data_IF_558510286722
#
_entry.id   IF_558510286722
#
_cell.length_a   1.000
_cell.length_b   1.000
_cell.length_c   1.000
_cell.angle_alpha   90.00
_cell.angle_beta   90.00
_cell.angle_gamma   90.00
#
_symmetry.space_group_name_H-M   'P 1'
#
loop_
_entity.id
_entity.type
_entity.pdbx_description
1 polymer ?
2 non-polymer ?
3 non-polymer ?
4 water ?
#
# COMPACT_ATOMS: atom_id res chain seq x y z
N UNK A 12 26.23 -8.55 -0.07
CA UNK A 12 26.71 -7.18 0.04
C UNK A 12 26.79 -6.53 -1.34
N UNK A 13 27.75 -6.98 -2.15
CA UNK A 13 27.84 -6.50 -3.53
C UNK A 13 26.69 -7.02 -4.37
N UNK A 14 26.17 -8.20 -4.04
CA UNK A 14 25.02 -8.75 -4.77
C UNK A 14 23.79 -7.88 -4.57
N UNK A 15 23.61 -7.33 -3.36
CA UNK A 15 22.44 -6.50 -3.09
C UNK A 15 22.46 -5.23 -3.94
N UNK A 16 23.62 -4.58 -4.04
CA UNK A 16 23.70 -3.35 -4.80
C UNK A 16 23.57 -3.61 -6.30
N UNK A 17 23.91 -4.82 -6.76
CA UNK A 17 23.73 -5.13 -8.17
C UNK A 17 22.25 -5.29 -8.52
N UNK A 18 21.46 -5.84 -7.60
CA UNK A 18 20.02 -5.96 -7.83
C UNK A 18 19.38 -4.58 -7.94
N UNK A 19 19.76 -3.67 -7.03
CA UNK A 19 19.21 -2.32 -7.05
C UNK A 19 19.56 -1.61 -8.36
N UNK A 20 20.78 -1.82 -8.87
CA UNK A 20 21.16 -1.21 -10.14
C UNK A 20 20.33 -1.77 -11.29
N UNK A 21 20.10 -3.08 -11.31
CA UNK A 21 19.22 -3.66 -12.32
C UNK A 21 17.81 -3.11 -12.21
N UNK A 22 17.34 -2.91 -10.97
CA UNK A 22 16.02 -2.29 -10.79
C UNK A 22 16.03 -0.85 -11.30
N UNK A 23 17.11 -0.11 -11.01
CA UNK A 23 17.19 1.29 -11.43
C UNK A 23 17.18 1.42 -12.95
N UNK A 24 17.95 0.58 -13.65
CA UNK A 24 17.93 0.62 -15.11
C UNK A 24 16.57 0.25 -15.68
N UNK A 25 15.77 -0.47 -14.92
CA UNK A 25 14.42 -0.83 -15.36
C UNK A 25 13.45 0.33 -15.26
N UNK A 26 13.72 1.29 -14.38
CA UNK A 26 12.76 2.36 -14.13
C UNK A 26 12.81 3.45 -15.20
N UNK A 27 13.93 3.59 -15.91
CA UNK A 27 14.08 4.73 -16.81
C UNK A 27 13.16 4.62 -18.03
N UNK A 28 12.81 3.41 -18.45
CA UNK A 28 12.04 3.26 -19.68
C UNK A 28 10.60 3.75 -19.51
N UNK A 29 10.03 3.61 -18.32
CA UNK A 29 8.65 4.03 -18.10
C UNK A 29 8.51 5.53 -17.88
N UNK A 30 9.60 6.30 -17.93
CA UNK A 30 9.49 7.74 -17.83
C UNK A 30 8.65 8.30 -18.97
N UNK A 31 8.79 7.72 -20.17
CA UNK A 31 7.90 8.06 -21.26
C UNK A 31 6.54 7.40 -21.10
N UNK A 32 6.51 6.21 -20.50
CA UNK A 32 5.23 5.51 -20.32
C UNK A 32 4.37 6.19 -19.27
N UNK A 33 4.98 6.98 -18.38
CA UNK A 33 4.23 7.71 -17.37
C UNK A 33 3.21 8.65 -18.01
N UNK A 34 3.66 9.47 -18.95
CA UNK A 34 2.74 10.36 -19.65
C UNK A 34 1.69 9.61 -20.44
N UNK A 35 2.02 8.40 -20.91
CA UNK A 35 1.04 7.60 -21.64
C UNK A 35 -0.06 7.11 -20.71
N UNK A 36 0.30 6.67 -19.50
CA UNK A 36 -0.70 6.34 -18.49
C UNK A 36 -1.38 7.61 -17.99
N UNK A 37 -0.60 8.68 -17.79
CA UNK A 37 -1.17 9.92 -17.28
C UNK A 37 -2.14 10.55 -18.28
N UNK A 38 -2.06 10.18 -19.56
CA UNK A 38 -2.99 10.68 -20.54
C UNK A 38 -4.34 9.99 -20.45
N UNK A 39 -4.34 8.66 -20.33
CA UNK A 39 -5.58 7.90 -20.18
C UNK A 39 -6.31 8.33 -18.91
N UNK A 40 -5.56 8.63 -17.84
CA UNK A 40 -6.18 8.99 -16.58
C UNK A 40 -6.83 10.37 -16.66
N UNK A 41 -6.09 11.37 -17.16
CA UNK A 41 -6.65 12.71 -17.29
C UNK A 41 -7.91 12.72 -18.15
N UNK A 42 -7.99 11.80 -19.11
CA UNK A 42 -9.20 11.66 -19.93
C UNK A 42 -10.33 11.03 -19.13
N UNK A 43 -10.07 9.84 -18.56
CA UNK A 43 -11.11 9.11 -17.83
C UNK A 43 -11.68 9.94 -16.68
N UNK A 44 -10.82 10.73 -16.02
CA UNK A 44 -11.30 11.60 -14.94
C UNK A 44 -12.29 12.62 -15.47
N UNK A 45 -12.07 13.14 -16.68
CA UNK A 45 -12.99 14.11 -17.27
C UNK A 45 -14.31 13.45 -17.63
N UNK A 46 -14.28 12.22 -18.15
CA UNK A 46 -15.50 11.53 -18.53
C UNK A 46 -16.33 11.17 -17.30
N UNK A 47 -15.67 10.79 -16.20
CA UNK A 47 -16.39 10.51 -14.96
C UNK A 47 -16.98 11.78 -14.36
N UNK A 48 -16.32 12.93 -14.55
CA UNK A 48 -16.83 14.19 -14.03
C UNK A 48 -18.15 14.61 -14.67
N UNK A 49 -18.45 14.10 -15.86
CA UNK A 49 -19.70 14.46 -16.53
C UNK A 49 -20.89 13.72 -15.94
N UNK A 50 -20.72 12.47 -15.50
CA UNK A 50 -21.76 11.81 -14.74
C UNK A 50 -22.01 12.58 -13.45
N UNK A 51 -23.28 12.71 -13.07
CA UNK A 51 -23.63 13.46 -11.88
C UNK A 51 -23.07 12.82 -10.62
N UNK A 52 -22.95 11.50 -10.62
CA UNK A 52 -22.54 10.79 -9.39
C UNK A 52 -21.05 10.91 -9.11
N UNK A 53 -20.24 11.25 -10.10
CA UNK A 53 -18.80 11.31 -9.94
C UNK A 53 -18.27 12.71 -10.23
N UNK A 54 -18.99 13.73 -9.77
CA UNK A 54 -18.54 15.10 -9.95
C UNK A 54 -17.24 15.37 -9.21
N UNK A 55 -17.14 14.89 -7.97
CA UNK A 55 -15.98 15.17 -7.14
C UNK A 55 -14.94 14.07 -7.16
N UNK A 56 -14.65 13.52 -8.33
CA UNK A 56 -13.61 12.50 -8.48
C UNK A 56 -12.33 13.19 -8.93
N UNK A 57 -11.19 12.67 -8.49
CA UNK A 57 -9.91 13.26 -8.81
C UNK A 57 -8.78 12.32 -8.47
N UNK A 58 -7.56 12.77 -8.79
CA UNK A 58 -6.37 11.98 -8.54
C UNK A 58 -5.98 12.09 -7.07
N UNK A 59 -5.66 10.95 -6.45
CA UNK A 59 -5.01 10.98 -5.16
C UNK A 59 -3.59 11.52 -5.34
N UNK A 60 -3.27 12.59 -4.63
CA UNK A 60 -2.19 13.49 -5.02
C UNK A 60 -0.81 12.84 -4.86
N UNK A 61 0.23 13.68 -4.96
CA UNK A 61 1.65 13.29 -4.88
C UNK A 61 2.06 12.30 -5.98
N UNK A 62 1.52 12.46 -7.18
CA UNK A 62 1.89 11.56 -8.28
C UNK A 62 0.66 10.83 -8.79
N UNK A 63 0.52 10.81 -10.12
CA UNK A 63 -0.66 10.22 -10.73
C UNK A 63 -0.70 8.71 -10.49
N UNK A 64 0.40 8.02 -10.72
CA UNK A 64 0.49 6.58 -10.54
C UNK A 64 1.34 6.27 -9.31
N UNK A 65 0.91 5.27 -8.54
CA UNK A 65 1.65 4.81 -7.37
C UNK A 65 2.50 3.59 -7.68
N UNK A 66 2.68 3.27 -8.96
CA UNK A 66 3.67 2.29 -9.42
C UNK A 66 3.42 0.88 -8.89
N UNK A 67 2.16 0.57 -8.55
CA UNK A 67 1.73 -0.80 -8.34
C UNK A 67 2.43 -1.54 -7.21
N UNK A 68 2.08 -2.81 -7.04
CA UNK A 68 2.71 -3.67 -6.05
C UNK A 68 4.08 -4.16 -6.52
N UNK A 69 4.28 -4.30 -7.83
CA UNK A 69 5.45 -4.99 -8.38
C UNK A 69 6.56 -3.99 -8.67
N UNK A 70 7.68 -4.11 -7.95
CA UNK A 70 8.87 -3.31 -8.24
C UNK A 70 9.56 -3.84 -9.49
N UNK A 71 9.42 -5.13 -9.78
CA UNK A 71 10.06 -5.77 -10.93
C UNK A 71 9.20 -5.76 -12.19
N UNK A 72 7.98 -5.21 -12.12
CA UNK A 72 7.09 -5.12 -13.28
C UNK A 72 6.71 -3.66 -13.50
N UNK A 73 7.59 -2.87 -14.14
CA UNK A 73 7.24 -1.48 -14.47
C UNK A 73 6.15 -1.38 -15.51
N UNK A 74 5.72 -2.49 -16.11
CA UNK A 74 4.69 -2.46 -17.14
C UNK A 74 3.30 -2.22 -16.57
N UNK A 75 3.08 -2.51 -15.29
CA UNK A 75 1.77 -2.36 -14.68
C UNK A 75 1.81 -1.25 -13.65
N UNK A 76 0.91 -0.28 -13.81
CA UNK A 76 0.78 0.86 -12.92
C UNK A 76 -0.44 0.70 -12.02
N UNK A 77 -0.47 1.50 -10.95
CA UNK A 77 -1.59 1.53 -10.01
C UNK A 77 -1.98 2.96 -9.76
N UNK A 78 -3.26 3.26 -9.94
CA UNK A 78 -3.77 4.62 -9.77
C UNK A 78 -5.01 4.57 -8.89
N UNK A 79 -5.19 5.62 -8.09
CA UNK A 79 -6.33 5.74 -7.18
C UNK A 79 -7.12 6.99 -7.53
N UNK A 80 -8.44 6.85 -7.63
CA UNK A 80 -9.36 7.96 -7.83
C UNK A 80 -10.11 8.21 -6.53
N UNK A 81 -9.92 9.40 -5.95
CA UNK A 81 -10.60 9.78 -4.73
C UNK A 81 -11.92 10.46 -5.05
N UNK A 82 -12.94 10.20 -4.25
CA UNK A 82 -14.28 10.74 -4.48
C UNK A 82 -14.65 11.61 -3.27
N UNK A 83 -14.59 12.92 -3.46
CA UNK A 83 -15.01 13.85 -2.41
C UNK A 83 -16.52 13.75 -2.22
N UNK A 84 -16.95 13.57 -0.98
CA UNK A 84 -18.35 13.33 -0.66
C UNK A 84 -18.72 14.17 0.56
N UNK A 85 -20.01 14.38 0.79
CA UNK A 85 -20.43 15.03 2.03
C UNK A 85 -20.04 14.20 3.24
N UNK A 86 -20.29 14.77 4.42
CA UNK A 86 -19.83 14.19 5.68
C UNK A 86 -20.26 12.74 5.81
N UNK A 87 -19.29 11.86 6.06
CA UNK A 87 -19.51 10.43 6.17
C UNK A 87 -19.66 10.05 7.63
N UNK A 88 -20.52 9.08 7.90
CA UNK A 88 -20.58 8.42 9.19
C UNK A 88 -20.42 6.93 8.98
N UNK A 89 -19.64 6.28 9.85
CA UNK A 89 -19.23 4.90 9.63
C UNK A 89 -19.80 3.97 10.70
N UNK A 90 -20.04 2.73 10.30
CA UNK A 90 -20.45 1.67 11.21
C UNK A 90 -19.50 0.49 11.02
N UNK A 91 -18.79 0.13 12.08
CA UNK A 91 -17.81 -0.96 11.99
C UNK A 91 -18.51 -2.28 11.71
N UNK A 92 -17.93 -3.06 10.80
CA UNK A 92 -18.50 -4.35 10.42
C UNK A 92 -17.92 -5.46 11.28
N UNK A 93 -18.78 -6.13 12.05
CA UNK A 93 -18.49 -7.44 12.67
C UNK A 93 -17.15 -7.45 13.40
N UNK A 94 -16.85 -6.38 14.12
CA UNK A 94 -15.64 -6.24 14.92
C UNK A 94 -14.36 -6.34 14.11
N UNK A 95 -14.45 -6.36 12.78
CA UNK A 95 -13.27 -6.24 11.94
C UNK A 95 -12.85 -4.76 11.92
N UNK A 96 -11.65 -4.48 12.41
CA UNK A 96 -11.24 -3.10 12.66
C UNK A 96 -11.07 -2.28 11.38
N UNK A 97 -11.13 -2.90 10.20
CA UNK A 97 -10.83 -2.19 8.97
C UNK A 97 -12.02 -2.00 8.04
N UNK A 98 -13.06 -2.82 8.16
CA UNK A 98 -14.20 -2.77 7.25
C UNK A 98 -15.38 -2.05 7.90
N UNK A 99 -16.07 -1.23 7.10
CA UNK A 99 -17.13 -0.37 7.60
C UNK A 99 -18.24 -0.25 6.58
N UNK A 100 -19.46 -0.04 7.08
CA UNK A 100 -20.55 0.45 6.24
C UNK A 100 -20.53 1.97 6.23
N UNK A 101 -20.91 2.55 5.10
CA UNK A 101 -20.89 3.99 4.91
C UNK A 101 -22.32 4.53 4.95
N UNK A 102 -22.50 5.68 5.60
CA UNK A 102 -23.80 6.32 5.71
C UNK A 102 -23.64 7.83 5.57
N UNK A 103 -24.73 8.50 5.25
CA UNK A 103 -24.75 9.92 4.96
C UNK A 103 -25.04 10.74 6.22
N UNK A 104 -24.95 12.06 6.07
CA UNK A 104 -25.17 12.99 7.18
C UNK A 104 -24.23 12.71 8.34
N UNK A 110 -25.23 14.65 -2.12
CA UNK A 110 -26.52 14.80 -2.80
C UNK A 110 -26.72 13.80 -3.97
N UNK A 111 -25.81 13.78 -4.96
CA UNK A 111 -26.08 12.94 -6.14
C UNK A 111 -25.96 11.45 -5.87
N UNK A 112 -25.21 11.04 -4.85
CA UNK A 112 -24.98 9.63 -4.56
C UNK A 112 -26.18 8.93 -3.95
N UNK A 113 -27.34 9.59 -3.88
CA UNK A 113 -28.54 8.93 -3.37
C UNK A 113 -28.94 7.74 -4.24
N UNK A 114 -28.54 7.77 -5.52
CA UNK A 114 -28.86 6.66 -6.41
C UNK A 114 -28.25 5.35 -5.95
N UNK A 115 -27.07 5.40 -5.34
CA UNK A 115 -26.42 4.19 -4.85
C UNK A 115 -26.86 3.83 -3.43
N UNK A 116 -27.80 4.59 -2.85
CA UNK A 116 -28.23 4.29 -1.50
C UNK A 116 -29.06 3.01 -1.46
N UNK A 117 -28.87 2.24 -0.38
CA UNK A 117 -29.65 1.04 -0.10
C UNK A 117 -30.16 1.21 1.33
N UNK A 118 -31.19 2.04 1.49
CA UNK A 118 -31.66 2.42 2.80
C UNK A 118 -30.82 3.54 3.38
N UNK A 119 -29.99 3.21 4.38
CA UNK A 119 -29.01 4.14 4.88
C UNK A 119 -27.58 3.79 4.50
N UNK A 120 -27.33 2.54 4.11
CA UNK A 120 -25.99 2.06 3.78
C UNK A 120 -25.71 2.35 2.31
N UNK A 121 -24.53 2.92 2.05
CA UNK A 121 -24.09 3.17 0.67
C UNK A 121 -23.61 1.87 0.04
N UNK A 122 -24.12 1.57 -1.16
CA UNK A 122 -23.83 0.33 -1.84
C UNK A 122 -22.52 0.45 -2.61
N UNK A 123 -21.50 -0.30 -2.18
CA UNK A 123 -20.26 -0.38 -2.94
C UNK A 123 -20.47 -1.08 -4.27
N UNK A 124 -21.24 -2.17 -4.28
CA UNK A 124 -21.48 -2.89 -5.53
C UNK A 124 -22.22 -2.02 -6.53
N UNK A 125 -23.14 -1.17 -6.05
CA UNK A 125 -23.88 -0.30 -6.96
C UNK A 125 -22.99 0.79 -7.55
N UNK A 126 -22.13 1.39 -6.73
CA UNK A 126 -21.26 2.45 -7.24
C UNK A 126 -20.14 1.88 -8.11
N UNK A 127 -19.64 0.70 -7.76
CA UNK A 127 -18.64 0.04 -8.61
C UNK A 127 -19.22 -0.32 -9.97
N UNK A 128 -20.47 -0.81 -10.00
CA UNK A 128 -21.08 -1.18 -11.27
C UNK A 128 -21.22 0.02 -12.19
N UNK A 129 -21.53 1.20 -11.63
CA UNK A 129 -21.62 2.40 -12.45
C UNK A 129 -20.23 2.91 -12.81
N UNK A 130 -19.30 2.87 -11.85
CA UNK A 130 -17.91 3.22 -12.13
C UNK A 130 -17.36 2.39 -13.29
N UNK A 131 -17.66 1.09 -13.30
CA UNK A 131 -17.20 0.21 -14.36
C UNK A 131 -17.89 0.52 -15.69
N UNK A 132 -19.20 0.79 -15.65
CA UNK A 132 -19.94 1.01 -16.88
C UNK A 132 -19.47 2.26 -17.61
N UNK A 133 -19.17 3.33 -16.87
CA UNK A 133 -18.72 4.56 -17.51
C UNK A 133 -17.37 4.37 -18.18
N UNK A 134 -16.51 3.53 -17.62
CA UNK A 134 -15.18 3.32 -18.18
C UNK A 134 -15.21 2.33 -19.33
N UNK A 135 -16.03 1.28 -19.21
CA UNK A 135 -16.16 0.28 -20.28
C UNK A 135 -16.54 0.95 -21.59
N UNK A 136 -17.51 1.86 -21.54
CA UNK A 136 -17.94 2.57 -22.74
C UNK A 136 -16.85 3.49 -23.27
N UNK A 137 -15.81 3.76 -22.48
CA UNK A 137 -14.68 4.56 -22.95
C UNK A 137 -13.59 3.66 -23.52
N UNK A 154 -13.50 -5.39 -5.10
CA UNK A 154 -13.39 -4.11 -5.78
C UNK A 154 -12.17 -3.31 -5.38
N UNK A 155 -11.12 -3.98 -4.91
CA UNK A 155 -9.89 -3.27 -4.57
C UNK A 155 -9.30 -2.58 -5.78
N UNK A 156 -9.08 -3.25 -6.93
CA UNK A 156 -9.10 -2.51 -8.19
C UNK A 156 -10.49 -2.64 -8.81
N UNK A 157 -11.12 -1.50 -9.10
CA UNK A 157 -12.44 -1.54 -9.72
C UNK A 157 -12.35 -1.93 -11.19
N UNK A 158 -11.35 -1.41 -11.89
CA UNK A 158 -11.14 -1.72 -13.29
C UNK A 158 -9.63 -1.84 -13.52
N UNK A 159 -9.26 -2.70 -14.47
CA UNK A 159 -7.85 -2.87 -14.84
C UNK A 159 -7.73 -2.71 -16.35
N UNK A 160 -7.09 -1.63 -16.78
CA UNK A 160 -6.97 -1.30 -18.19
C UNK A 160 -5.69 -1.91 -18.78
N UNK A 161 -5.66 -1.99 -20.11
CA UNK A 161 -4.51 -2.53 -20.82
C UNK A 161 -3.99 -1.53 -21.86
N UNK A 166 1.04 -4.01 -20.48
CA UNK A 166 0.95 -2.66 -19.94
C UNK A 166 -0.41 -2.48 -19.26
N UNK A 167 -0.48 -2.87 -17.99
CA UNK A 167 -1.71 -2.87 -17.21
C UNK A 167 -1.77 -1.64 -16.31
N UNK A 168 -3.00 -1.25 -15.97
CA UNK A 168 -3.26 -0.13 -15.07
C UNK A 168 -4.45 -0.49 -14.18
N UNK A 169 -4.21 -0.58 -12.88
CA UNK A 169 -5.28 -0.82 -11.92
C UNK A 169 -5.82 0.51 -11.42
N UNK A 170 -7.14 0.65 -11.40
CA UNK A 170 -7.80 1.85 -10.92
C UNK A 170 -8.65 1.49 -9.71
N UNK A 171 -8.43 2.20 -8.61
CA UNK A 171 -9.16 1.98 -7.37
C UNK A 171 -9.98 3.22 -7.05
N UNK A 172 -11.28 3.03 -6.78
CA UNK A 172 -12.14 4.10 -6.30
C UNK A 172 -12.03 4.18 -4.78
N UNK A 173 -11.87 5.39 -4.27
CA UNK A 173 -11.74 5.61 -2.83
C UNK A 173 -12.58 6.79 -2.41
N UNK A 174 -13.34 6.63 -1.32
CA UNK A 174 -14.09 7.72 -0.74
C UNK A 174 -13.17 8.53 0.17
N UNK A 175 -13.22 9.86 0.04
CA UNK A 175 -12.43 10.73 0.90
C UNK A 175 -13.28 11.18 2.08
N UNK A 176 -12.74 11.00 3.29
CA UNK A 176 -13.40 11.42 4.52
C UNK A 176 -12.48 12.39 5.26
N UNK A 177 -12.98 13.58 5.55
CA UNK A 177 -12.24 14.57 6.30
C UNK A 177 -12.53 14.53 7.79
N UNK A 178 -13.25 13.51 8.26
CA UNK A 178 -13.50 13.35 9.68
C UNK A 178 -12.22 12.94 10.40
N UNK A 179 -12.30 12.87 11.73
CA UNK A 179 -11.20 12.30 12.50
C UNK A 179 -10.99 10.85 12.11
N UNK A 180 -9.74 10.40 12.19
CA UNK A 180 -9.45 9.02 11.86
C UNK A 180 -10.25 8.09 12.80
N UNK A 181 -10.67 6.93 12.30
CA UNK A 181 -11.48 6.02 13.12
C UNK A 181 -10.72 5.56 14.37
N UNK A 182 -11.49 5.16 15.37
CA UNK A 182 -10.93 4.80 16.68
C UNK A 182 -9.91 3.68 16.58
N UNK A 183 -10.07 2.77 15.61
CA UNK A 183 -9.13 1.66 15.49
C UNK A 183 -7.72 2.10 15.12
N UNK A 184 -7.55 3.36 14.70
CA UNK A 184 -6.22 3.89 14.38
C UNK A 184 -5.56 4.61 15.54
N UNK A 185 -6.19 4.63 16.72
CA UNK A 185 -5.72 5.50 17.79
C UNK A 185 -4.33 5.11 18.29
N UNK A 186 -4.05 3.82 18.36
CA UNK A 186 -2.75 3.35 18.81
C UNK A 186 -1.84 2.94 17.66
N UNK A 187 -2.19 3.32 16.43
CA UNK A 187 -1.34 3.05 15.27
C UNK A 187 -0.46 4.23 14.93
N UNK A 188 0.24 4.08 13.81
CA UNK A 188 1.18 5.10 13.32
C UNK A 188 2.16 5.50 14.43
N UNK A 189 2.82 4.49 15.00
CA UNK A 189 3.72 4.68 16.13
C UNK A 189 5.06 5.24 15.66
N UNK A 190 5.03 6.52 15.26
CA UNK A 190 6.19 7.17 14.67
C UNK A 190 6.80 8.21 15.61
N UNK A 191 6.32 8.29 16.85
CA UNK A 191 6.69 9.40 17.73
C UNK A 191 8.19 9.44 18.01
N UNK A 192 8.82 8.28 18.18
CA UNK A 192 10.25 8.24 18.47
C UNK A 192 11.10 8.21 17.22
N UNK A 193 10.47 8.17 16.04
CA UNK A 193 11.17 8.14 14.76
C UNK A 193 10.95 9.45 13.99
N UNK A 194 9.72 9.74 13.61
CA UNK A 194 9.39 10.95 12.86
C UNK A 194 8.84 12.07 13.73
N UNK A 195 8.66 11.84 15.04
CA UNK A 195 8.27 12.80 16.07
C UNK A 195 6.77 12.83 16.31
N UNK A 196 6.37 13.29 17.50
CA UNK A 196 4.95 13.40 17.81
C UNK A 196 4.32 14.58 17.07
N UNK A 197 5.10 15.59 16.72
CA UNK A 197 4.58 16.69 15.91
C UNK A 197 4.06 16.18 14.58
N UNK A 198 4.86 15.35 13.91
CA UNK A 198 4.50 14.87 12.58
C UNK A 198 3.30 13.95 12.65
N UNK A 199 3.27 13.05 13.63
CA UNK A 199 2.12 12.17 13.81
C UNK A 199 0.84 12.98 14.02
N UNK A 200 0.93 14.04 14.82
CA UNK A 200 -0.20 14.94 15.01
C UNK A 200 -0.64 15.54 13.68
N UNK A 201 0.32 16.03 12.89
CA UNK A 201 -0.01 16.66 11.62
C UNK A 201 -0.55 15.63 10.62
N UNK A 202 0.03 14.43 10.60
CA UNK A 202 -0.41 13.41 9.66
C UNK A 202 -1.85 12.99 9.91
N UNK A 203 -2.24 12.89 11.19
CA UNK A 203 -3.58 12.44 11.54
C UNK A 203 -4.64 13.51 11.36
N UNK A 204 -4.26 14.74 10.98
CA UNK A 204 -5.22 15.76 10.59
C UNK A 204 -5.60 15.68 9.12
N UNK A 205 -4.85 14.94 8.30
CA UNK A 205 -5.22 14.77 6.91
C UNK A 205 -6.38 13.79 6.80
N UNK A 206 -7.09 13.79 5.68
CA UNK A 206 -8.21 12.87 5.51
C UNK A 206 -7.74 11.42 5.45
N UNK A 207 -8.69 10.51 5.64
CA UNK A 207 -8.48 9.10 5.39
C UNK A 207 -9.39 8.68 4.23
N UNK A 208 -9.24 7.44 3.79
CA UNK A 208 -9.92 6.99 2.58
C UNK A 208 -10.53 5.62 2.79
N UNK A 209 -11.60 5.37 2.04
CA UNK A 209 -12.38 4.13 2.14
C UNK A 209 -12.53 3.54 0.74
N UNK A 210 -12.03 2.34 0.56
CA UNK A 210 -12.10 1.66 -0.74
C UNK A 210 -13.08 0.50 -0.65
N UNK A 211 -13.89 0.27 -1.69
CA UNK A 211 -14.86 -0.83 -1.64
C UNK A 211 -14.20 -2.20 -1.64
N UNK A 212 -13.79 -2.66 -0.46
CA UNK A 212 -13.33 -4.03 -0.28
C UNK A 212 -14.30 -4.75 0.64
N UNK A 213 -14.56 -6.02 0.35
CA UNK A 213 -15.66 -6.75 0.96
C UNK A 213 -15.11 -7.89 1.80
N UNK A 214 -15.82 -8.22 2.87
CA UNK A 214 -15.32 -9.18 3.86
C UNK A 214 -16.07 -10.50 3.84
N UNK A 221 -19.79 -10.54 3.26
CA UNK A 221 -20.46 -9.24 3.12
C UNK A 221 -19.89 -8.47 1.95
N UNK A 222 -20.76 -7.98 1.09
CA UNK A 222 -20.38 -7.39 -0.20
C UNK A 222 -20.62 -5.89 -0.27
N UNK A 223 -20.85 -5.23 0.88
CA UNK A 223 -21.10 -3.78 0.87
C UNK A 223 -20.27 -3.05 1.92
N UNK A 224 -19.16 -3.63 2.37
CA UNK A 224 -18.29 -2.96 3.31
C UNK A 224 -17.21 -2.17 2.55
N UNK A 225 -16.57 -1.26 3.28
CA UNK A 225 -15.47 -0.45 2.75
C UNK A 225 -14.27 -0.58 3.67
N UNK A 226 -13.08 -0.57 3.09
CA UNK A 226 -11.84 -0.77 3.82
C UNK A 226 -11.11 0.56 3.95
N UNK A 227 -10.52 0.78 5.11
CA UNK A 227 -9.73 1.99 5.32
C UNK A 227 -8.46 1.94 4.47
N UNK A 228 -8.02 3.12 4.03
CA UNK A 228 -6.82 3.23 3.20
C UNK A 228 -6.00 4.43 3.64
N UNK A 229 -4.68 4.23 3.78
CA UNK A 229 -3.78 5.32 4.16
C UNK A 229 -2.60 5.42 3.20
N UNK A 230 -2.84 5.15 1.91
CA UNK A 230 -1.73 5.14 0.94
C UNK A 230 -1.01 6.48 0.89
N UNK A 231 -1.76 7.58 0.97
CA UNK A 231 -1.14 8.90 0.97
C UNK A 231 -0.20 9.08 2.16
N UNK A 232 -0.58 8.59 3.34
CA UNK A 232 0.28 8.70 4.51
C UNK A 232 1.50 7.83 4.36
N UNK A 233 1.35 6.63 3.77
CA UNK A 233 2.48 5.75 3.57
C UNK A 233 3.49 6.35 2.60
N UNK A 234 3.01 7.04 1.56
CA UNK A 234 3.93 7.66 0.61
C UNK A 234 4.68 8.82 1.25
N UNK A 235 3.98 9.63 2.04
CA UNK A 235 4.64 10.76 2.70
C UNK A 235 5.71 10.29 3.66
N UNK A 236 5.47 9.15 4.33
CA UNK A 236 6.45 8.61 5.26
C UNK A 236 7.67 8.08 4.52
N UNK A 237 7.46 7.42 3.38
CA UNK A 237 8.57 6.84 2.63
C UNK A 237 9.46 7.93 2.03
N UNK A 238 8.85 9.02 1.55
CA UNK A 238 9.59 10.10 0.90
C UNK A 238 10.10 11.13 1.89
N UNK A 239 9.84 10.96 3.19
CA UNK A 239 10.28 11.86 4.25
C UNK A 239 10.50 10.98 5.48
N UNK A 240 11.54 10.15 5.42
CA UNK A 240 11.66 8.95 6.23
C UNK A 240 12.66 9.04 7.37
N UNK A 241 13.51 10.07 7.42
CA UNK A 241 14.57 10.13 8.38
C UNK A 241 14.20 10.89 9.64
N UNK A 242 14.90 10.56 10.73
CA UNK A 242 14.81 11.40 11.92
C UNK A 242 15.29 12.82 11.63
N UNK A 243 16.38 12.93 10.87
CA UNK A 243 16.83 14.23 10.38
C UNK A 243 15.97 14.68 9.21
N UNK A 244 15.60 15.95 9.23
CA UNK A 244 14.79 16.51 8.13
C UNK A 244 15.55 16.51 6.81
N UNK A 245 16.88 16.48 6.84
CA UNK A 245 17.68 16.48 5.64
C UNK A 245 18.21 15.10 5.27
N UNK A 246 17.56 14.03 5.75
CA UNK A 246 17.96 12.68 5.36
C UNK A 246 17.82 12.51 3.85
N UNK A 247 18.89 12.02 3.22
CA UNK A 247 18.94 11.79 1.78
C UNK A 247 18.80 13.07 0.97
N UNK A 248 19.04 14.24 1.58
CA UNK A 248 19.11 15.48 0.84
C UNK A 248 20.55 15.90 0.54
N UNK A 249 21.53 15.33 1.23
CA UNK A 249 22.93 15.56 0.92
C UNK A 249 23.66 14.22 0.93
N UNK A 250 24.86 14.21 0.36
CA UNK A 250 25.61 12.96 0.26
C UNK A 250 26.14 12.48 1.61
N UNK A 251 26.16 13.34 2.63
CA UNK A 251 26.58 12.93 3.96
C UNK A 251 25.46 12.30 4.77
N UNK A 252 24.24 12.27 4.24
CA UNK A 252 23.06 11.76 4.95
C UNK A 252 22.29 10.78 4.10
N UNK A 253 22.99 9.95 3.33
CA UNK A 253 22.36 8.95 2.47
C UNK A 253 22.09 7.70 3.29
N UNK A 254 20.83 7.42 3.57
CA UNK A 254 20.44 6.22 4.28
C UNK A 254 19.94 5.17 3.29
N UNK A 255 19.85 3.93 3.77
CA UNK A 255 19.43 2.81 2.94
C UNK A 255 18.03 2.33 3.28
N UNK A 256 17.18 3.21 3.83
CA UNK A 256 15.82 2.82 4.15
C UNK A 256 15.03 2.44 2.91
N UNK A 257 15.10 3.28 1.87
CA UNK A 257 14.38 2.97 0.63
C UNK A 257 14.92 1.72 -0.04
N UNK A 258 16.25 1.56 -0.05
CA UNK A 258 16.84 0.39 -0.70
C UNK A 258 16.41 -0.90 -0.03
N UNK A 259 16.31 -0.90 1.32
CA UNK A 259 15.87 -2.09 2.02
C UNK A 259 14.44 -2.46 1.63
N UNK A 260 13.58 -1.47 1.45
CA UNK A 260 12.20 -1.77 1.06
C UNK A 260 12.14 -2.31 -0.36
N UNK A 261 12.90 -1.71 -1.28
CA UNK A 261 12.96 -2.24 -2.64
C UNK A 261 13.41 -3.69 -2.63
N UNK A 262 14.44 -4.01 -1.83
CA UNK A 262 14.95 -5.38 -1.80
C UNK A 262 13.94 -6.35 -1.20
N UNK A 263 13.22 -5.92 -0.16
CA UNK A 263 12.20 -6.79 0.42
C UNK A 263 11.05 -7.01 -0.54
N UNK A 264 10.70 -6.00 -1.34
CA UNK A 264 9.66 -6.17 -2.34
C UNK A 264 10.14 -7.08 -3.46
N UNK A 265 11.40 -6.96 -3.86
CA UNK A 265 11.92 -7.81 -4.93
C UNK A 265 12.02 -9.26 -4.49
N UNK A 266 12.43 -9.49 -3.24
CA UNK A 266 12.49 -10.85 -2.71
C UNK A 266 11.13 -11.54 -2.80
N UNK A 267 10.07 -10.85 -2.37
CA UNK A 267 8.75 -11.46 -2.36
C UNK A 267 8.24 -11.71 -3.79
N UNK A 268 8.40 -10.72 -4.66
CA UNK A 268 7.92 -10.87 -6.04
C UNK A 268 8.63 -12.02 -6.75
N UNK A 269 9.93 -12.17 -6.51
CA UNK A 269 10.68 -13.28 -7.10
C UNK A 269 10.18 -14.61 -6.58
N UNK A 270 9.96 -14.71 -5.27
CA UNK A 270 9.42 -15.94 -4.68
C UNK A 270 8.01 -16.20 -5.17
N UNK A 271 7.19 -15.15 -5.26
CA UNK A 271 5.82 -15.33 -5.74
C UNK A 271 5.80 -15.77 -7.21
N UNK A 272 6.78 -15.32 -7.99
CA UNK A 272 6.83 -15.73 -9.39
C UNK A 272 7.40 -17.14 -9.55
N UNK A 273 8.41 -17.49 -8.75
CA UNK A 273 8.98 -18.82 -8.83
C UNK A 273 7.97 -19.89 -8.43
N UNK A 274 7.19 -19.63 -7.39
CA UNK A 274 6.23 -20.60 -6.86
C UNK A 274 4.79 -20.20 -7.17
N UNK A 275 4.56 -19.55 -8.30
CA UNK A 275 3.21 -19.07 -8.67
C UNK A 275 2.25 -20.23 -8.87
N UNK A 276 2.78 -21.39 -9.23
CA UNK A 276 1.93 -22.57 -9.49
C UNK A 276 1.77 -23.40 -8.22
N UNK A 277 2.33 -22.96 -7.10
CA UNK A 277 2.15 -23.75 -5.85
C UNK A 277 1.04 -23.20 -4.96
N UNK A 278 0.67 -21.93 -5.13
CA UNK A 278 -0.53 -21.30 -4.51
C UNK A 278 -0.42 -21.02 -3.01
N UNK A 279 0.71 -21.30 -2.38
CA UNK A 279 0.91 -20.99 -0.94
C UNK A 279 1.45 -19.58 -0.77
N UNK A 280 1.70 -18.85 -1.85
CA UNK A 280 2.20 -17.45 -1.78
C UNK A 280 1.20 -16.49 -2.43
N UNK A 281 -0.01 -16.95 -2.75
CA UNK A 281 -1.00 -16.09 -3.44
C UNK A 281 -1.45 -14.92 -2.56
N UNK A 282 -1.66 -15.17 -1.27
CA UNK A 282 -2.14 -14.17 -0.28
C UNK A 282 -1.17 -13.03 -0.07
N UNK A 283 0.13 -13.30 -0.06
CA UNK A 283 1.12 -12.29 0.30
C UNK A 283 1.25 -11.25 -0.82
N UNK A 284 1.46 -10.01 -0.42
CA UNK A 284 1.62 -8.89 -1.34
C UNK A 284 2.70 -7.95 -0.80
N UNK A 285 3.00 -6.92 -1.60
CA UNK A 285 3.98 -5.92 -1.16
C UNK A 285 3.48 -5.11 0.03
N UNK A 286 2.18 -5.13 0.31
CA UNK A 286 1.69 -4.42 1.48
C UNK A 286 2.18 -5.06 2.76
N UNK A 287 2.28 -6.39 2.79
CA UNK A 287 2.82 -7.06 3.97
C UNK A 287 4.29 -6.70 4.17
N UNK A 288 5.05 -6.65 3.08
CA UNK A 288 6.47 -6.28 3.18
C UNK A 288 6.63 -4.83 3.58
N UNK A 289 5.80 -3.94 3.02
CA UNK A 289 5.86 -2.53 3.39
C UNK A 289 5.48 -2.33 4.85
N UNK A 290 4.45 -3.06 5.32
CA UNK A 290 4.04 -2.95 6.71
C UNK A 290 5.15 -3.40 7.65
N UNK A 291 5.74 -4.56 7.38
CA UNK A 291 6.83 -5.04 8.21
C UNK A 291 8.00 -4.05 8.20
N UNK A 292 8.29 -3.46 7.04
CA UNK A 292 9.35 -2.47 6.94
C UNK A 292 9.08 -1.27 7.85
N UNK A 293 7.84 -0.77 7.86
CA UNK A 293 7.52 0.37 8.72
C UNK A 293 7.69 0.04 10.19
N UNK A 294 7.42 -1.20 10.59
CA UNK A 294 7.67 -1.61 11.97
C UNK A 294 9.15 -1.60 12.29
N UNK A 295 9.99 -2.00 11.33
CA UNK A 295 11.43 -1.98 11.56
C UNK A 295 11.95 -0.55 11.65
N UNK A 296 11.32 0.38 10.91
CA UNK A 296 11.66 1.79 11.07
C UNK A 296 11.32 2.28 12.47
N UNK A 297 10.11 1.96 12.94
CA UNK A 297 9.73 2.29 14.32
C UNK A 297 10.72 1.67 15.30
N UNK A 298 11.14 0.43 15.04
CA UNK A 298 12.06 -0.29 15.89
C UNK A 298 13.48 0.28 15.84
N UNK A 299 13.93 0.75 14.67
CA UNK A 299 15.23 1.39 14.51
C UNK A 299 15.01 2.84 14.07
N UNK A 300 14.80 3.75 15.02
CA UNK A 300 14.39 5.12 14.65
C UNK A 300 15.54 6.03 14.24
N UNK A 301 16.79 5.68 14.54
CA UNK A 301 17.91 6.57 14.26
C UNK A 301 18.43 6.37 12.85
N UNK A 302 18.76 7.48 12.20
CA UNK A 302 19.34 7.41 10.85
C UNK A 302 20.62 6.60 10.84
N UNK A 303 21.38 6.63 11.93
CA UNK A 303 22.64 5.88 11.99
C UNK A 303 22.42 4.37 11.91
N UNK A 304 21.22 3.90 12.25
CA UNK A 304 20.87 2.49 12.11
C UNK A 304 20.51 2.12 10.67
N UNK A 305 20.63 3.06 9.74
CA UNK A 305 20.31 2.84 8.33
C UNK A 305 21.42 3.39 7.44
N UNK A 306 22.66 3.35 7.92
CA UNK A 306 23.78 3.84 7.13
C UNK A 306 23.87 3.09 5.81
N UNK A 307 24.16 3.81 4.74
CA UNK A 307 24.24 3.19 3.41
C UNK A 307 25.30 2.10 3.35
N UNK A 308 26.31 2.15 4.21
CA UNK A 308 27.32 1.10 4.20
C UNK A 308 26.92 -0.13 5.00
N UNK A 309 25.77 -0.08 5.70
CA UNK A 309 25.25 -1.23 6.41
C UNK A 309 24.05 -1.85 5.69
N UNK A 310 23.98 -1.67 4.36
CA UNK A 310 22.85 -2.15 3.59
C UNK A 310 22.57 -3.63 3.85
N UNK A 311 23.62 -4.45 3.82
CA UNK A 311 23.44 -5.87 4.04
C UNK A 311 22.89 -6.18 5.43
N UNK A 312 23.42 -5.51 6.46
CA UNK A 312 22.89 -5.71 7.79
C UNK A 312 21.48 -5.16 7.92
N UNK A 313 21.21 -4.00 7.32
CA UNK A 313 19.88 -3.42 7.41
C UNK A 313 18.85 -4.27 6.69
N UNK A 314 19.18 -4.74 5.48
CA UNK A 314 18.28 -5.65 4.78
C UNK A 314 18.04 -6.92 5.59
N UNK A 315 19.09 -7.42 6.25
CA UNK A 315 18.92 -8.61 7.08
C UNK A 315 18.02 -8.33 8.27
N UNK A 316 18.06 -7.10 8.80
CA UNK A 316 17.15 -6.74 9.87
C UNK A 316 15.70 -6.84 9.42
N UNK A 317 15.41 -6.41 8.19
CA UNK A 317 14.04 -6.48 7.70
C UNK A 317 13.63 -7.92 7.41
N UNK A 318 14.57 -8.73 6.89
CA UNK A 318 14.28 -10.14 6.66
C UNK A 318 13.99 -10.86 7.97
N UNK A 319 14.78 -10.56 9.00
CA UNK A 319 14.59 -11.24 10.28
C UNK A 319 13.25 -10.87 10.93
N UNK A 320 12.87 -9.59 10.86
CA UNK A 320 11.59 -9.19 11.44
C UNK A 320 10.42 -9.80 10.67
N UNK A 321 10.53 -9.87 9.34
CA UNK A 321 9.45 -10.45 8.54
C UNK A 321 9.29 -11.94 8.81
N UNK A 322 10.39 -12.63 9.11
CA UNK A 322 10.29 -14.04 9.49
C UNK A 322 9.60 -14.19 10.84
N UNK A 323 9.94 -13.33 11.80
CA UNK A 323 9.30 -13.39 13.12
C UNK A 323 7.79 -13.18 13.00
N UNK A 324 7.37 -12.30 12.10
CA UNK A 324 5.94 -12.13 11.86
C UNK A 324 5.33 -13.38 11.24
N UNK A 325 6.09 -14.06 10.39
CA UNK A 325 5.59 -15.27 9.76
C UNK A 325 5.50 -16.40 10.78
N UNK A 326 6.56 -16.62 11.55
CA UNK A 326 6.55 -17.73 12.49
C UNK A 326 5.44 -17.57 13.53
N UNK A 327 5.26 -16.37 14.07
CA UNK A 327 4.27 -16.12 15.10
C UNK A 327 2.90 -15.76 14.54
N UNK A 328 2.78 -15.63 13.21
CA UNK A 328 1.51 -15.30 12.55
C UNK A 328 0.94 -13.98 13.08
N UNK A 329 1.81 -12.98 13.24
CA UNK A 329 1.40 -11.67 13.73
C UNK A 329 2.06 -10.61 12.86
N UNK A 330 1.26 -9.93 12.04
CA UNK A 330 1.72 -8.75 11.30
C UNK A 330 0.64 -7.68 11.48
N UNK A 331 0.84 -6.84 12.51
CA UNK A 331 -0.09 -5.76 12.77
C UNK A 331 -0.10 -4.75 11.63
N UNK A 332 -1.28 -4.36 11.20
CA UNK A 332 -1.40 -3.21 10.31
C UNK A 332 -0.77 -1.99 10.99
N UNK A 333 0.02 -1.24 10.23
CA UNK A 333 0.80 -0.15 10.80
C UNK A 333 -0.09 0.97 11.32
N UNK A 334 -1.30 1.12 10.76
CA UNK A 334 -2.23 2.14 11.20
C UNK A 334 -3.33 1.59 12.09
N UNK A 335 -3.63 0.30 12.00
CA UNK A 335 -4.66 -0.34 12.81
C UNK A 335 -4.03 -1.53 13.52
N UNK A 336 -3.56 -1.36 14.76
CA UNK A 336 -2.78 -2.43 15.41
C UNK A 336 -3.56 -3.72 15.63
N UNK A 337 -4.88 -3.66 15.70
CA UNK A 337 -5.67 -4.85 15.99
C UNK A 337 -5.92 -5.71 14.75
N UNK A 338 -5.79 -5.13 13.56
CA UNK A 338 -5.98 -5.88 12.31
C UNK A 338 -4.71 -6.68 12.04
N UNK A 339 -4.76 -7.98 12.32
CA UNK A 339 -3.62 -8.87 12.05
C UNK A 339 -3.66 -9.29 10.59
N UNK A 340 -2.68 -8.83 9.81
CA UNK A 340 -2.60 -9.24 8.42
C UNK A 340 -2.20 -10.70 8.25
N UNK A 341 -1.55 -11.28 9.26
CA UNK A 341 -1.14 -12.69 9.23
C UNK A 341 -1.99 -13.55 10.16
N UNK A 342 -3.28 -13.26 10.21
CA UNK A 342 -4.21 -14.09 10.98
C UNK A 342 -4.69 -15.26 10.13
N UNK A 343 -5.05 -16.36 10.80
CA UNK A 343 -5.54 -17.55 10.10
C UNK A 343 -6.80 -17.26 9.30
N UNK A 344 -7.56 -16.21 9.65
CA UNK A 344 -8.72 -15.83 8.86
C UNK A 344 -8.32 -15.41 7.45
N UNK A 345 -7.21 -14.70 7.32
CA UNK A 345 -6.86 -14.13 6.03
C UNK A 345 -5.88 -15.00 5.25
N UNK A 346 -4.91 -15.61 5.94
CA UNK A 346 -3.88 -16.40 5.29
C UNK A 346 -3.70 -17.69 6.09
N UNK A 347 -3.64 -18.82 5.38
CA UNK A 347 -3.55 -20.12 6.03
C UNK A 347 -2.17 -20.32 6.65
N UNK A 348 -2.14 -21.01 7.80
CA UNK A 348 -0.88 -21.24 8.51
C UNK A 348 0.14 -21.95 7.61
N UNK A 349 -0.33 -22.84 6.74
CA UNK A 349 0.61 -23.54 5.86
C UNK A 349 1.28 -22.59 4.89
N UNK A 350 0.55 -21.57 4.44
CA UNK A 350 1.13 -20.57 3.54
C UNK A 350 2.25 -19.80 4.23
N UNK A 351 2.08 -19.47 5.51
CA UNK A 351 3.11 -18.71 6.23
C UNK A 351 4.38 -19.54 6.41
N UNK A 352 4.23 -20.81 6.79
CA UNK A 352 5.41 -21.65 6.98
C UNK A 352 6.04 -22.04 5.65
N UNK A 353 5.26 -22.04 4.57
CA UNK A 353 5.84 -22.19 3.24
C UNK A 353 6.73 -21.00 2.90
N UNK A 354 6.20 -19.77 3.09
CA UNK A 354 7.00 -18.58 2.84
C UNK A 354 8.15 -18.48 3.82
N UNK A 355 7.91 -18.80 5.09
CA UNK A 355 8.99 -18.87 6.07
C UNK A 355 10.08 -19.80 5.58
N UNK A 356 9.70 -21.00 5.13
CA UNK A 356 10.67 -21.97 4.63
C UNK A 356 11.48 -21.39 3.49
N UNK A 357 10.83 -20.71 2.55
CA UNK A 357 11.52 -20.20 1.38
C UNK A 357 12.46 -19.05 1.73
N UNK A 358 12.03 -18.17 2.62
CA UNK A 358 12.88 -17.04 2.99
C UNK A 358 14.07 -17.50 3.83
N UNK A 359 13.86 -18.48 4.71
CA UNK A 359 14.98 -19.06 5.43
C UNK A 359 15.99 -19.70 4.48
N UNK A 360 15.49 -20.33 3.42
CA UNK A 360 16.38 -20.93 2.42
C UNK A 360 17.21 -19.85 1.72
N UNK A 361 16.53 -18.85 1.15
CA UNK A 361 17.24 -17.76 0.47
C UNK A 361 18.23 -17.08 1.41
N UNK A 362 17.86 -16.92 2.69
CA UNK A 362 18.73 -16.26 3.65
C UNK A 362 20.00 -17.07 3.88
N UNK A 363 19.86 -18.38 4.05
CA UNK A 363 21.00 -19.24 4.31
C UNK A 363 21.84 -19.53 3.07
N UNK A 364 21.33 -19.21 1.88
CA UNK A 364 22.05 -19.43 0.63
C UNK A 364 22.50 -18.12 -0.02
N UNK A 365 22.46 -17.02 0.73
CA UNK A 365 22.83 -15.70 0.22
C UNK A 365 21.97 -15.31 -0.99
N UNK A 366 20.68 -15.67 -0.90
CA UNK A 366 19.62 -15.21 -1.80
C UNK A 366 19.90 -15.55 -3.27
N UNK A 367 19.78 -16.82 -3.66
CA UNK A 367 19.95 -17.16 -5.08
C UNK A 367 18.96 -16.49 -6.00
N UNK A 368 17.73 -16.20 -5.56
CA UNK A 368 16.75 -15.60 -6.45
C UNK A 368 17.09 -14.18 -6.87
N UNK A 369 18.16 -13.60 -6.31
CA UNK A 369 18.53 -12.24 -6.69
C UNK A 369 19.34 -12.22 -7.99
N UNK A 370 20.28 -13.13 -8.15
CA UNK A 370 21.10 -13.17 -9.36
C UNK A 370 20.29 -13.71 -10.54
X LIG B 1 17.24 8.80 4.07
X LIG C 1 -3.95 -2.84 -0.54
X LIG C 1 -5.95 -5.43 4.17
X LIG C 1 -7.20 -5.90 4.47
X LIG C 1 -4.98 -6.30 3.71
X LIG C 1 -2.62 -5.90 -3.14
X LIG C 1 -2.42 -4.86 -2.22
X LIG C 1 -3.05 -5.18 -0.86
X LIG C 1 -2.95 -6.25 -0.41
X LIG C 1 -3.78 -4.19 -0.10
X LIG C 1 -4.37 -4.51 1.21
X LIG C 1 -4.51 -3.28 2.17
X LIG C 1 -5.07 -3.09 3.48
X LIG C 1 -4.89 -1.79 3.81
X LIG C 1 -4.26 -1.19 2.76
X LIG C 1 -4.03 -2.10 1.79
X LIG C 1 -3.39 -1.89 0.46
X LIG C 1 -5.34 -1.31 5.05
X LIG C 1 -5.16 0.36 5.61
X LIG C 1 -5.95 -2.15 5.93
X LIG C 1 -6.50 -1.49 7.48
X LIG C 1 -6.15 -3.48 5.62
X LIG C 1 -5.70 -3.96 4.42
X LIG C 1 -7.50 -7.16 4.29
X LIG C 1 -6.61 -8.03 3.84
X LIG C 1 -7.03 -9.41 3.67
X LIG C 1 -5.33 -7.62 3.55
#
# INVERSE_FOLDING_TARGET
SILVRRDAAPGASKLRAVLEKLKLSRDDISTAAGMVKGVVDHLLLRLKCDSAFRGVGLLNTGSYYEHVKISAPNEFDVMFKLEVPRIQLEEYSNTRAYYFVKFKRNPKENPLSQFLEGEILSASKMLSKFRKIIKEEINDIKDTDVIMKRKRGGSPAVTLLISEKISVDITLALESKSSWPASTQEGLRIQNWLSAKVRKQLRLKPFYLVPKHAKEGNGFQEETWRLSFSHIEKEILNNHGKSKTCCENKEEKCCRKDCLKLMKYLLEQLKERFKDEEHLDKFSSYHVKTAFFHVCTQNPQDSQWDRKDLGLCFDNCVTYFLQCLRTEKLENYFIPEFNLFSSNLIDKRSKEFLTKQIEYERNNEFPVFDEF
ZN ZN
JUJ C13 C20 C21 C26 O01 C02 C03 O04 N05 C06 C07 C08 C09 N10 C11 C12 C14 CL2 C16 CL1 C18 C19 N22 C23 N24 C25
#
